data_IF_486012032020
#
_entry.id   IF_486012032020
#
_cell.length_a   1.000
_cell.length_b   1.000
_cell.length_c   1.000
_cell.angle_alpha   90.00
_cell.angle_beta   90.00
_cell.angle_gamma   90.00
#
_symmetry.space_group_name_H-M   'P 1'
#
loop_
_entity.id
_entity.type
_entity.pdbx_description
1 polymer ?
#
# COMPACT_ATOMS: atom_id res chain seq x y z
N UNK A 1 6.52 -5.71 -15.31
CA UNK A 1 5.71 -6.37 -15.21
C UNK A 1 6.04 -7.80 -16.06
N UNK A 2 5.69 -8.67 -15.96
CA UNK A 2 5.97 -10.19 -16.92
C UNK A 2 4.62 -9.76 -17.80
N UNK A 3 4.58 -10.67 -18.95
CA UNK A 3 3.53 -11.20 -19.65
C UNK A 3 2.23 -11.84 -18.64
N UNK A 4 2.47 -12.33 -17.91
CA UNK A 4 1.35 -13.08 -17.03
C UNK A 4 0.38 -12.17 -16.16
N UNK A 5 1.10 -11.37 -15.33
CA UNK A 5 0.75 -10.15 -14.66
C UNK A 5 0.18 -9.07 -15.17
N UNK A 6 0.74 -9.29 -16.85
CA UNK A 6 -0.01 -8.20 -17.91
C UNK A 6 -1.16 -8.67 -18.70
N UNK A 7 -1.48 -9.83 -18.86
CA UNK A 7 -2.74 -10.72 -19.02
C UNK A 7 -3.95 -10.19 -18.08
N UNK A 8 -3.19 -11.17 -16.35
CA UNK A 8 -4.41 -10.75 -15.23
C UNK A 8 -4.36 -8.89 -15.11
N UNK A 9 -3.25 -8.10 -15.43
CA UNK A 9 -4.23 -6.89 -14.96
C UNK A 9 -5.59 -6.22 -15.88
N UNK A 10 -5.16 -7.01 -17.21
CA UNK A 10 -5.93 -6.35 -18.25
C UNK A 10 -7.77 -7.57 -18.00
N UNK A 11 -7.45 -8.66 -17.26
CA UNK A 11 -8.56 -8.72 -16.76
C UNK A 11 -9.44 -8.11 -15.57
N UNK A 12 -8.55 -7.85 -15.20
CA UNK A 12 -9.06 -7.20 -13.53
C UNK A 12 -9.56 -6.08 -13.94
N UNK A 13 -9.32 -5.23 -15.14
CA UNK A 13 -9.68 -3.54 -15.54
C UNK A 13 -10.99 -4.16 -15.62
N UNK A 14 -11.39 -5.23 -16.46
CA UNK A 14 -12.89 -5.05 -16.62
C UNK A 14 -13.87 -5.98 -15.90
N UNK A 15 -13.54 -6.30 -14.50
CA UNK A 15 -14.34 -6.54 -13.66
C UNK A 15 -14.47 -5.64 -12.72
N UNK A 16 -13.79 -4.72 -13.39
CA UNK A 16 -14.57 -3.12 -11.71
C UNK A 16 -13.65 -3.16 -11.08
N UNK A 17 -13.84 -2.01 -9.93
CA UNK A 17 -12.31 -2.06 -8.86
C UNK A 17 -12.92 -2.62 -7.58
N UNK A 18 -14.69 -2.32 -7.01
CA UNK A 18 -14.35 -3.26 -5.95
C UNK A 18 -14.42 -4.98 -5.96
N UNK A 19 -14.79 -5.63 -7.32
CA UNK A 19 -14.48 -7.21 -7.62
C UNK A 19 -13.02 -7.54 -7.74
N UNK A 20 -12.44 -6.43 -8.65
CA UNK A 20 -10.71 -6.32 -8.66
C UNK A 20 -10.35 -6.58 -7.51
N UNK A 21 -10.21 -5.59 -6.29
CA UNK A 21 -9.78 -5.44 -5.19
C UNK A 21 -10.09 -6.57 -4.29
N UNK A 22 -11.92 -6.99 -4.26
CA UNK A 22 -11.88 -8.58 -3.63
C UNK A 22 -10.72 -9.93 -4.49
N UNK A 23 -11.14 -9.68 -5.48
CA UNK A 23 -10.28 -10.84 -6.12
C UNK A 23 -8.64 -10.95 -5.76
N UNK A 24 -8.00 -9.51 -5.85
CA UNK A 24 -6.91 -9.36 -5.27
C UNK A 24 -6.67 -10.06 -3.98
N UNK A 25 -7.20 -9.66 -2.95
CA UNK A 25 -7.16 -10.59 -1.49
C UNK A 25 -7.49 -11.73 -0.92
N UNK A 26 -8.87 -12.03 -2.06
CA UNK A 26 -8.64 -13.64 -2.37
C UNK A 26 -7.37 -14.60 -2.97
N UNK A 27 -6.71 -13.74 -4.12
CA UNK A 27 -5.60 -14.83 -4.77
C UNK A 27 -4.83 -14.80 -4.35
N UNK A 28 -4.34 -13.53 -3.77
CA UNK A 28 -3.14 -13.17 -3.44
C UNK A 28 -2.96 -12.65 -1.78
N UNK A 29 -3.80 -13.44 -1.23
CA UNK A 29 -3.53 -12.96 0.40
C UNK A 29 -1.71 -12.64 1.00
N UNK A 30 -2.31 -11.86 1.74
CA UNK A 30 -0.89 -11.31 2.39
C UNK A 30 -0.07 -12.55 2.70
N UNK A 31 1.27 -12.33 2.90
CA UNK A 31 2.16 -13.12 3.36
C UNK A 31 2.05 -14.85 2.50
N UNK A 32 1.83 -14.38 1.59
CA UNK A 32 1.57 -15.42 0.45
C UNK A 32 2.64 -15.32 -0.46
N UNK A 33 3.31 -16.12 -0.93
CA UNK A 33 4.44 -16.15 -2.07
C UNK A 33 4.19 -15.55 -3.21
N UNK A 34 2.91 -14.91 -3.47
CA UNK A 34 2.26 -14.48 -4.54
C UNK A 34 2.39 -12.64 -3.90
N UNK A 35 2.06 -12.64 -3.18
CA UNK A 35 2.02 -11.84 -2.83
C UNK A 35 2.57 -9.79 -2.87
N UNK A 36 3.77 -10.65 -3.67
CA UNK A 36 4.46 -9.80 -4.48
C UNK A 36 4.07 -8.80 -5.87
N UNK A 37 3.39 -10.21 -6.20
CA UNK A 37 2.49 -10.21 -7.45
C UNK A 37 1.39 -8.63 -7.70
N UNK A 38 0.44 -9.32 -6.36
CA UNK A 38 -0.52 -7.60 -5.85
C UNK A 38 0.02 -6.43 -5.85
N UNK A 39 1.31 -6.39 -5.45
CA UNK A 39 1.90 -4.86 -5.87
C UNK A 39 2.21 -4.31 -6.76
N UNK A 40 2.16 -5.34 -7.53
CA UNK A 40 2.88 -4.84 -9.19
C UNK A 40 1.21 -4.82 -9.51
N UNK A 41 0.22 -5.62 -9.39
CA UNK A 41 -1.17 -5.15 -10.51
C UNK A 41 -1.67 -4.37 -9.46
N UNK A 42 -2.00 -4.01 -8.74
CA UNK A 42 -2.26 -2.51 -8.04
C UNK A 42 -1.95 -1.40 -8.39
N UNK A 43 -0.48 -1.01 -8.61
CA UNK A 43 -0.23 -0.36 -9.41
C UNK A 43 -0.67 0.20 -10.92
N UNK A 44 -1.15 -0.89 -11.36
CA UNK A 44 -1.56 -0.93 -12.62
C UNK A 44 -3.03 -0.81 -13.35
N UNK A 45 -3.73 -0.96 -11.64
CA UNK A 45 -5.04 -0.60 -12.09
C UNK A 45 -5.93 0.72 -11.50
N UNK A 46 -7.05 1.12 -12.13
CA UNK A 46 -7.68 2.44 -11.69
C UNK A 46 -8.48 1.98 -10.39
N UNK A 47 -8.36 2.39 -8.98
CA UNK A 47 -9.34 2.18 -8.03
C UNK A 47 -9.82 3.31 -7.21
N UNK A 48 -11.50 3.04 -7.02
CA UNK A 48 -12.00 4.17 -6.35
C UNK A 48 -11.36 3.92 -5.32
N UNK A 49 -11.27 5.22 -4.49
CA UNK A 49 -11.24 5.49 -2.74
C UNK A 49 -11.12 4.67 -2.06
N UNK A 50 -12.55 3.97 -2.03
CA UNK A 50 -13.15 3.10 -0.98
C UNK A 50 -12.27 2.07 -0.86
N UNK A 51 -11.86 1.26 -2.20
CA UNK A 51 -11.33 0.27 -2.69
C UNK A 51 -9.54 0.48 -2.50
N UNK A 52 -9.14 1.63 -2.65
CA UNK A 52 -7.44 2.18 -2.44
C UNK A 52 -7.61 1.62 -0.64
N UNK A 53 -8.19 2.32 -0.21
CA UNK A 53 -8.09 1.69 1.54
C UNK A 53 -8.46 0.30 1.90
N UNK A 54 -9.55 -0.10 1.24
CA UNK A 54 -9.16 -1.68 1.85
C UNK A 54 -8.29 -2.52 1.50
N UNK A 55 -7.46 -2.23 -0.44
CA UNK A 55 -6.41 -2.98 -0.59
C UNK A 55 -5.38 -2.35 0.38
N UNK A 56 -5.07 -1.19 0.83
CA UNK A 56 -3.87 -0.66 2.05
C UNK A 56 -4.10 -1.14 3.05
N UNK A 57 -5.09 -0.73 3.60
CA UNK A 57 -5.56 -1.66 4.88
C UNK A 57 -5.33 -3.29 4.99
N UNK A 58 -5.45 -3.74 3.96
CA UNK A 58 -5.45 -5.36 4.27
C UNK A 58 -3.67 -5.56 4.09
N UNK A 59 -3.02 -4.87 2.62
CA UNK A 59 -1.94 -5.34 2.69
C UNK A 59 -0.31 -4.65 3.22
N UNK A 60 -0.88 -3.48 3.66
CA UNK A 60 -0.16 -2.66 4.77
C UNK A 60 -0.13 -3.37 6.26
N UNK A 61 -1.19 -3.90 6.02
CA UNK A 61 -1.17 -4.78 8.10
C UNK A 61 -0.62 -5.97 8.12
N UNK A 62 -0.36 -6.81 6.92
CA UNK A 62 0.26 -8.15 7.16
C UNK A 62 1.92 -7.83 7.20
N UNK A 63 2.69 -8.78 7.99
CA UNK A 63 3.86 -8.34 8.24
C UNK A 63 4.60 -7.41 7.69
N UNK A 64 4.63 -6.28 7.97
CA UNK A 64 5.15 -5.59 6.33
C UNK A 64 6.98 -5.23 6.83
N UNK A 65 7.23 -6.22 7.45
CA UNK A 65 9.02 -5.77 8.07
C UNK A 65 10.10 -6.00 6.76
N UNK A 66 9.63 -6.54 6.19
CA UNK A 66 10.66 -6.78 5.19
C UNK A 66 11.25 -5.64 3.97
N UNK A 67 10.45 -4.95 3.75
CA UNK A 67 10.58 -4.41 3.17
C UNK A 67 9.74 -2.81 3.04
N UNK A 68 10.25 -1.72 2.05
CA UNK A 68 9.74 -0.51 1.74
C UNK A 68 8.40 -0.43 0.51
N UNK A 69 8.57 -1.78 0.04
CA UNK A 69 8.17 -2.25 -1.30
C UNK A 69 6.44 -1.74 -1.71
N UNK A 70 5.81 -2.25 -0.07
CA UNK A 70 4.63 -2.39 -0.24
C UNK A 70 4.06 -0.71 0.27
N UNK A 71 4.69 -0.12 1.09
CA UNK A 71 4.62 1.34 1.44
C UNK A 71 4.61 1.70 -0.62
N UNK A 72 5.73 2.01 -0.58
CA UNK A 72 6.17 2.37 -2.45
C UNK A 72 4.72 2.47 -3.61
N UNK A 73 4.22 0.90 -3.26
CA UNK A 73 3.34 0.51 -4.33
C UNK A 73 2.01 1.19 -3.64
N UNK A 74 1.41 1.62 -2.64
CA UNK A 74 0.40 2.08 -2.37
C UNK A 74 0.52 3.36 -2.41
N UNK A 75 1.48 4.59 -1.83
CA UNK A 75 2.23 5.59 -2.21
C UNK A 75 1.96 6.42 -3.75
N UNK A 76 2.35 5.26 -4.75
CA UNK A 76 2.30 5.36 -6.07
C UNK A 76 1.33 5.92 -6.65
N UNK A 77 0.03 5.42 -5.93
CA UNK A 77 -1.08 5.94 -6.88
C UNK A 77 -2.41 6.33 -5.73
N UNK A 78 -2.21 6.71 -4.36
CA UNK A 78 -3.15 6.80 -3.13
C UNK A 78 -2.66 8.28 -3.45
N UNK A 79 -3.87 9.32 -2.90
CA UNK A 79 -3.29 10.06 -2.08
C UNK A 79 -2.42 10.44 -0.74
N UNK A 80 -1.73 11.16 -0.96
CA UNK A 80 -0.96 11.50 0.53
C UNK A 80 -1.47 11.08 1.85
N UNK A 81 -2.77 11.91 1.74
CA UNK A 81 -3.21 11.93 2.63
C UNK A 81 -4.41 10.56 2.84
N UNK A 82 -4.81 9.89 1.92
CA UNK A 82 -5.50 8.76 1.89
C UNK A 82 -4.80 7.96 2.43
N UNK A 83 -3.45 7.56 2.08
CA UNK A 83 -2.14 7.34 2.61
C UNK A 83 -1.52 6.53 3.89
N UNK A 84 -1.39 7.84 4.28
CA UNK A 84 -1.53 8.24 5.62
C UNK A 84 -2.17 7.75 6.71
N UNK A 85 -3.71 8.10 6.15
CA UNK A 85 -4.67 7.11 7.17
C UNK A 85 -4.34 5.46 7.12
N UNK A 86 -4.32 5.00 5.69
CA UNK A 86 -4.43 3.62 5.77
C UNK A 86 -3.02 3.34 6.52
N UNK A 87 -2.14 3.97 6.80
CA UNK A 87 -0.90 3.63 7.33
C UNK A 87 -1.26 3.59 8.45
N UNK A 88 -1.96 4.99 9.72
CA UNK A 88 -2.40 4.70 10.96
C UNK A 88 -3.24 3.43 11.38
N UNK A 89 -4.44 3.24 10.28
CA UNK A 89 -5.30 2.63 10.43
C UNK A 89 -4.45 0.89 10.53
N UNK A 90 -3.23 0.80 10.18
CA UNK A 90 -2.46 -0.71 10.49
C UNK A 90 -1.18 -0.54 11.35
N UNK A 91 -1.37 0.76 11.81
CA UNK A 91 0.22 0.89 12.82
C UNK A 91 0.49 -0.54 13.37
N UNK A 92 1.69 -0.81 13.95
CA UNK A 92 1.77 -2.33 15.15
C UNK A 92 1.58 -1.60 16.00
N UNK A 93 1.03 -2.89 17.29
CA UNK A 93 1.53 -2.16 18.52
C UNK A 93 2.46 -2.38 19.13
N UNK A 94 3.35 -3.74 18.45
CA UNK A 94 4.33 -3.96 19.50
C UNK A 94 5.36 -2.97 19.51
N UNK A 95 6.65 -2.59 20.17
CA UNK A 95 7.49 -1.21 20.10
C UNK A 95 8.80 -1.67 18.57
N UNK A 96 8.78 -3.26 19.15
CA UNK A 96 10.27 -3.55 17.91
C UNK A 96 9.81 -3.58 16.00
N UNK A 97 8.42 -3.58 16.10
CA UNK A 97 7.94 -4.00 14.77
C UNK A 97 7.51 -2.51 14.82
N UNK A 98 6.73 -1.34 15.25
CA UNK A 98 7.00 -0.40 15.00
C UNK A 98 8.03 0.54 14.80
N UNK A 99 9.24 0.02 15.20
CA UNK A 99 10.70 0.55 14.65
C UNK A 99 10.58 0.13 13.43
N UNK A 100 10.83 -0.62 13.38
CA UNK A 100 11.00 -1.40 11.89
C UNK A 100 9.71 -0.75 11.03
N UNK A 101 8.94 -0.54 11.16
CA UNK A 101 7.43 -0.58 10.62
C UNK A 101 8.01 1.06 10.21
N UNK A 102 8.60 2.23 10.96
CA UNK A 102 8.58 3.41 10.53
C UNK A 102 9.84 3.40 10.05
N UNK A 103 10.78 2.81 9.94
CA UNK A 103 11.88 2.81 9.23
C UNK A 103 11.64 2.32 7.48
N UNK A 104 11.11 1.66 7.48
CA UNK A 104 10.51 1.54 5.98
C UNK A 104 9.67 2.43 5.51
N UNK A 105 8.38 2.86 6.08
CA UNK A 105 7.71 3.94 5.84
C UNK A 105 8.36 4.83 4.87
N UNK A 106 9.36 5.72 6.36
CA UNK A 106 10.42 6.83 5.91
C UNK A 106 10.92 6.49 4.71
N UNK A 107 11.17 5.58 4.28
CA UNK A 107 12.06 5.40 3.19
C UNK A 107 10.99 5.48 1.95
N UNK A 108 9.78 4.98 1.50
CA UNK A 108 9.02 5.47 1.26
C UNK A 108 8.57 6.45 0.58
N UNK A 109 8.52 7.51 1.66
CA UNK A 109 7.97 8.78 1.65
C UNK A 109 8.81 9.61 1.72
N UNK A 110 10.17 9.86 1.59
CA UNK A 110 10.78 10.48 2.09
C UNK A 110 10.30 11.62 0.29
N UNK A 111 10.41 10.70 -0.78
CA UNK A 111 9.98 11.62 -2.00
C UNK A 111 9.17 12.30 -2.16
N UNK A 112 8.35 12.94 -1.42
CA UNK A 112 6.98 13.43 -1.40
C UNK A 112 7.04 14.52 -0.43
N UNK A 113 8.09 14.70 -0.01
CA UNK A 113 8.64 15.87 1.12
C UNK A 113 8.74 17.14 0.04
N UNK A 114 8.17 17.28 -0.86
CA UNK A 114 8.28 18.13 -1.95
C UNK A 114 7.33 19.60 -1.69
N UNK A 115 6.62 20.29 -0.59
CA UNK A 115 6.06 20.72 -0.47
C UNK A 115 6.13 21.21 0.88
N UNK A 116 6.12 22.49 1.80
CA UNK A 116 5.57 22.41 3.36
C UNK A 116 4.42 21.79 3.40
N UNK A 117 3.47 21.60 2.81
CA UNK A 117 1.76 20.78 2.94
C UNK A 117 1.65 19.34 2.83
N UNK A 118 2.73 19.01 2.27
CA UNK A 118 3.24 17.42 2.56
C UNK A 118 4.45 16.76 3.69
N UNK A 119 5.24 17.91 4.07
CA UNK A 119 6.28 17.38 4.72
C UNK A 119 5.03 17.51 6.36
N UNK A 120 4.00 18.37 6.25
CA UNK A 120 3.69 18.22 7.94
C UNK A 120 2.52 17.17 7.90
N UNK A 121 1.83 16.59 7.10
CA UNK A 121 1.69 15.25 6.74
C UNK A 121 2.30 14.45 7.18
N UNK A 122 3.77 14.20 6.38
CA UNK A 122 4.56 13.04 6.78
C UNK A 122 5.21 13.30 8.07
N UNK A 123 5.51 14.71 9.08
CA UNK A 123 6.02 14.67 10.38
C UNK A 123 4.80 14.19 11.00
N UNK A 124 3.09 14.95 11.13
CA UNK A 124 2.57 14.15 11.81
C UNK A 124 2.62 12.41 11.73
N UNK A 125 2.70 12.01 10.61
CA UNK A 125 2.54 10.50 10.70
C UNK A 125 3.27 9.61 11.15
N UNK A 126 4.83 10.33 11.14
CA UNK A 126 6.08 9.73 11.76
C UNK A 126 6.18 10.39 13.32
N UNK A 127 5.30 11.06 13.66
CA UNK A 127 5.84 11.80 15.05
C UNK A 127 4.57 11.26 16.08
N UNK A 128 3.51 10.75 15.28
CA UNK A 128 1.95 10.35 16.06
C UNK A 128 2.12 9.26 17.12
N UNK A 129 3.04 8.19 16.94
CA UNK A 129 3.26 7.30 17.55
C UNK A 129 4.61 7.02 18.41
#
# INVERSE_FOLDING_TARGET
MDAELRREAATLRIMGSEKAAEYLIQHYPRGSRRSGDALVLVQHLSWRVADQMRLARHYLGGQPHASARVFEAFASFMSLRSFAQAVRDVWPERPDDQQLFRYNLGTAIRKYETSEANTAVIDALLNEH
#
